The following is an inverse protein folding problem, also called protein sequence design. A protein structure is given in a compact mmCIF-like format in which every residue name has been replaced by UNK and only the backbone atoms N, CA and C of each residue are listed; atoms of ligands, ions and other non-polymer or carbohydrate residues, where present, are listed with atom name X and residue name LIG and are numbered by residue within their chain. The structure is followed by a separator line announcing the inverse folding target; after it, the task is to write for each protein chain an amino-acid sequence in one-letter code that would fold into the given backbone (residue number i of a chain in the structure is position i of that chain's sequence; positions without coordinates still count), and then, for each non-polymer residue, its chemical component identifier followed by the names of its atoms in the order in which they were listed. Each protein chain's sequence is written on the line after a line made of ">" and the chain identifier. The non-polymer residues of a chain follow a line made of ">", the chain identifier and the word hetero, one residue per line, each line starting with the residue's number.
data_IF_460042581858
#
_entry.id   IF_460042581858
#
_cell.length_a   1.000
_cell.length_b   1.000
_cell.length_c   1.000
_cell.angle_alpha   90.00
_cell.angle_beta   90.00
_cell.angle_gamma   90.00
#
_symmetry.space_group_name_H-M   'P 1'
#
loop_
_entity.id
_entity.type
_entity.pdbx_description
1 polymer ?
#
# COMPACT_ATOMS: atom_id res chain seq x y z
N UNK A 1 24.36 -29.68 66.48
CA UNK A 1 24.75 -31.22 65.72
C UNK A 1 24.40 -32.05 64.53
N UNK A 2 25.26 -32.13 63.91
CA UNK A 2 25.45 -33.30 62.79
C UNK A 2 24.24 -33.54 62.34
N UNK A 3 24.19 -34.11 61.29
CA UNK A 3 25.12 -34.50 59.94
C UNK A 3 23.90 -34.61 58.65
N UNK A 4 23.83 -34.30 57.04
CA UNK A 4 24.62 -34.84 56.26
C UNK A 4 23.63 -36.37 55.97
N UNK A 5 23.15 -35.61 54.25
CA UNK A 5 23.26 -37.22 53.24
C UNK A 5 22.90 -35.84 52.24
N UNK A 6 23.62 -35.21 51.18
CA UNK A 6 24.33 -36.03 49.56
C UNK A 6 23.33 -36.91 48.85
N UNK A 7 23.01 -36.23 48.04
CA UNK A 7 22.87 -36.80 46.52
C UNK A 7 23.52 -35.79 45.27
N UNK A 8 24.55 -36.15 45.37
CA UNK A 8 25.14 -35.70 43.87
C UNK A 8 24.17 -36.29 42.39
N UNK A 9 24.25 -35.33 41.38
CA UNK A 9 24.48 -36.09 39.76
C UNK A 9 24.82 -34.59 39.54
N UNK A 10 26.47 -34.61 39.21
CA UNK A 10 27.04 -34.16 37.71
C UNK A 10 26.49 -33.29 36.99
N UNK A 11 27.16 -32.24 36.51
CA UNK A 11 28.83 -31.53 36.18
C UNK A 11 28.28 -32.39 34.17
N UNK A 12 28.40 -31.25 33.54
CA UNK A 12 28.83 -31.56 32.10
C UNK A 12 29.08 -30.06 31.62
N UNK A 13 30.26 -29.53 31.96
CA UNK A 13 30.86 -28.40 31.27
C UNK A 13 31.51 -28.60 30.24
N UNK A 14 31.00 -28.34 28.76
CA UNK A 14 31.61 -28.32 27.61
C UNK A 14 31.96 -27.25 27.14
N UNK A 15 33.25 -26.60 27.22
CA UNK A 15 33.74 -25.75 26.52
C UNK A 15 33.96 -25.93 25.56
N UNK A 16 33.31 -25.48 24.11
CA UNK A 16 34.19 -25.62 23.26
C UNK A 16 34.96 -24.52 22.41
N UNK A 17 36.60 -24.25 22.61
CA UNK A 17 37.24 -23.35 21.87
C UNK A 17 37.23 -24.53 20.70
N UNK A 18 36.89 -22.98 19.50
CA UNK A 18 37.03 -23.66 18.51
C UNK A 18 38.01 -22.69 17.61
N UNK A 19 39.05 -22.80 16.98
CA UNK A 19 39.92 -22.08 16.37
C UNK A 19 39.86 -21.18 15.22
N UNK A 20 40.51 -19.80 14.98
CA UNK A 20 40.34 -19.30 13.74
C UNK A 20 40.40 -19.67 12.69
N UNK A 21 39.41 -19.82 11.46
CA UNK A 21 40.36 -19.75 10.18
C UNK A 21 39.45 -18.48 9.40
N UNK A 22 41.01 -17.78 9.29
CA UNK A 22 41.00 -16.72 8.54
C UNK A 22 40.99 -17.23 6.83
N UNK A 23 39.50 -16.86 6.22
CA UNK A 23 39.78 -17.62 5.06
C UNK A 23 39.99 -16.39 4.21
N UNK A 24 41.18 -16.21 3.86
CA UNK A 24 41.33 -15.63 2.65
C UNK A 24 40.30 -15.78 1.49
N UNK A 25 39.49 -14.98 1.60
CA UNK A 25 38.54 -15.50 0.03
C UNK A 25 39.72 -15.18 -1.42
N UNK A 26 39.01 -15.65 -2.63
CA UNK A 26 40.05 -15.18 -3.85
C UNK A 26 39.50 -13.78 -4.25
N UNK A 27 40.62 -12.98 -4.19
CA UNK A 27 40.28 -11.33 -4.73
C UNK A 27 39.74 -11.46 -6.26
N UNK A 28 38.26 -11.00 -6.45
CA UNK A 28 37.77 -10.67 -7.70
C UNK A 28 38.14 -9.36 -8.12
N UNK A 29 39.29 -9.92 -9.59
CA UNK A 29 39.60 -8.89 -10.35
C UNK A 29 38.72 -8.61 -11.05
N UNK A 30 37.88 -7.16 -10.69
CA UNK A 30 37.59 -6.33 -11.60
C UNK A 30 37.66 -6.14 -12.45
N UNK A 31 37.16 -7.00 -13.64
CA UNK A 31 37.73 -6.18 -15.41
C UNK A 31 37.37 -4.96 -15.53
N UNK A 32 37.95 -3.98 -15.65
CA UNK A 32 37.53 -3.09 -16.43
C UNK A 32 37.12 -3.06 -17.67
N UNK A 33 35.40 -3.11 -17.91
CA UNK A 33 35.08 -3.16 -18.64
C UNK A 33 35.19 -1.88 -19.87
N UNK A 34 35.64 -1.74 -20.47
CA UNK A 34 36.62 -0.81 -21.70
C UNK A 34 35.33 -0.08 -21.95
N UNK A 35 35.05 0.91 -21.59
CA UNK A 35 33.99 2.10 -22.61
C UNK A 35 33.90 2.03 -23.95
N UNK A 36 33.33 1.20 -24.54
CA UNK A 36 32.97 1.13 -26.11
C UNK A 36 32.50 2.33 -26.15
N UNK A 37 32.78 3.46 -26.72
CA UNK A 37 32.23 5.27 -26.77
C UNK A 37 30.79 4.13 -27.57
N UNK A 38 29.75 4.56 -27.45
CA UNK A 38 28.64 4.25 -28.25
C UNK A 38 28.72 4.87 -29.92
N UNK A 39 28.49 4.43 -30.83
CA UNK A 39 28.27 4.77 -31.54
C UNK A 39 27.43 6.04 -31.90
N UNK A 40 28.44 6.95 -33.18
CA UNK A 40 27.77 8.09 -33.39
C UNK A 40 26.21 8.10 -33.39
N UNK A 41 25.41 8.87 -32.55
CA UNK A 41 24.25 8.86 -32.85
C UNK A 41 23.63 9.85 -34.47
N UNK A 42 23.13 9.00 -35.12
CA UNK A 42 22.62 9.58 -36.57
C UNK A 42 21.85 10.65 -35.88
N UNK A 43 22.42 11.88 -37.04
CA UNK A 43 21.67 13.57 -36.78
C UNK A 43 20.38 13.14 -37.03
N UNK A 44 19.26 13.26 -36.71
CA UNK A 44 17.70 13.29 -37.30
C UNK A 44 18.10 14.60 -38.56
N UNK A 45 17.97 13.87 -39.82
CA UNK A 45 18.10 15.00 -41.15
C UNK A 45 16.51 15.55 -41.61
N UNK A 46 16.23 16.69 -41.76
CA UNK A 46 14.96 17.48 -42.10
C UNK A 46 13.97 17.62 -41.20
N UNK A 47 14.47 19.18 -40.02
CA UNK A 47 12.70 19.86 -40.12
C UNK A 47 11.69 20.06 -41.44
N UNK A 48 10.41 19.22 -40.83
CA UNK A 48 9.79 19.68 -41.76
C UNK A 48 9.02 20.64 -41.56
N UNK A 49 8.48 21.46 -43.33
CA UNK A 49 7.89 22.51 -43.08
C UNK A 49 6.80 22.96 -42.38
N UNK A 50 6.84 23.85 -41.80
CA UNK A 50 5.64 24.56 -40.99
C UNK A 50 4.09 24.37 -41.63
N UNK A 51 3.37 23.88 -41.30
CA UNK A 51 2.32 23.48 -42.16
C UNK A 51 1.37 24.83 -41.18
N UNK A 52 0.64 25.14 -41.87
CA UNK A 52 -0.10 26.37 -41.05
C UNK A 52 -1.49 26.29 -41.40
N UNK A 53 -1.88 25.22 -40.01
CA UNK A 53 -3.57 25.27 -39.97
C UNK A 53 -4.32 25.98 -39.95
N UNK A 54 -5.35 25.84 -40.58
CA UNK A 54 -6.64 26.90 -41.03
C UNK A 54 -6.97 27.51 -39.39
N UNK A 55 -7.55 28.39 -39.48
CA UNK A 55 -7.75 29.50 -38.05
C UNK A 55 -8.99 28.65 -37.70
N UNK A 56 -9.57 27.84 -36.09
CA UNK A 56 -10.78 27.53 -35.88
C UNK A 56 -12.05 28.73 -36.09
N UNK A 57 -12.86 28.17 -36.94
CA UNK A 57 -14.20 29.14 -36.89
C UNK A 57 -14.72 28.97 -35.35
N UNK A 58 -14.93 29.60 -34.73
CA UNK A 58 -15.76 29.79 -33.56
C UNK A 58 -17.20 29.58 -33.89
N UNK A 59 -17.38 28.25 -33.53
CA UNK A 59 -19.10 28.03 -33.20
C UNK A 59 -19.58 29.31 -31.93
N UNK A 60 -20.32 29.55 -32.21
CA UNK A 60 -21.25 30.64 -30.71
C UNK A 60 -21.16 29.71 -30.12
N UNK A 61 -20.69 30.38 -28.23
CA UNK A 61 -21.11 29.44 -27.18
C UNK A 61 -22.74 28.81 -27.15
N UNK A 62 -22.50 27.57 -27.04
CA UNK A 62 -23.75 26.95 -26.35
C UNK A 62 -24.69 27.46 -25.28
N UNK A 63 -25.56 27.81 -24.76
CA UNK A 63 -26.07 27.96 -23.37
C UNK A 63 -25.68 26.91 -22.72
N UNK A 64 -24.75 27.07 -21.32
CA UNK A 64 -24.89 26.16 -20.22
C UNK A 64 -25.66 25.77 -19.16
N UNK A 65 -26.09 25.30 -19.21
CA UNK A 65 -27.53 25.07 -18.44
C UNK A 65 -27.28 25.34 -17.12
N UNK A 66 -28.20 25.80 -16.33
CA UNK A 66 -28.42 26.54 -14.74
C UNK A 66 -28.22 25.34 -13.79
N UNK A 67 -27.23 25.34 -12.86
CA UNK A 67 -27.43 24.02 -12.33
C UNK A 67 -28.42 24.10 -11.59
N UNK A 68 -29.52 22.83 -11.81
CA UNK A 68 -30.23 22.31 -10.41
C UNK A 68 -29.62 22.80 -9.02
N UNK A 69 -30.31 23.03 -8.19
CA UNK A 69 -30.14 23.51 -6.62
C UNK A 69 -30.05 22.04 -5.67
N UNK A 70 -28.54 21.78 -5.58
CA UNK A 70 -28.12 20.77 -4.76
C UNK A 70 -28.93 20.53 -3.66
N UNK A 71 -30.03 20.02 -3.12
CA UNK A 71 -30.95 19.84 -2.03
C UNK A 71 -29.80 20.04 -0.71
N UNK A 72 -30.69 21.05 0.17
CA UNK A 72 -29.97 21.01 1.18
C UNK A 72 -30.15 19.68 2.24
N UNK A 73 -28.49 18.97 3.06
CA UNK A 73 -28.99 17.50 3.60
C UNK A 73 -30.10 18.09 5.13
N UNK A 74 -30.46 17.10 4.80
CA UNK A 74 -31.71 16.97 6.37
C UNK A 74 -30.76 17.12 7.53
N UNK A 75 -30.61 17.97 8.67
CA UNK A 75 -29.72 17.73 9.83
C UNK A 75 -30.34 16.64 10.14
N UNK A 76 -31.36 16.35 10.47
CA UNK A 76 -32.07 14.95 11.44
C UNK A 76 -31.86 13.62 10.94
N UNK A 77 -31.45 13.63 9.60
CA UNK A 77 -30.37 12.57 8.75
C UNK A 77 -29.04 12.59 9.78
N UNK A 78 -28.93 11.29 10.22
CA UNK A 78 -27.62 11.23 10.73
C UNK A 78 -26.61 11.22 9.91
N UNK A 79 -25.36 10.85 10.74
CA UNK A 79 -24.35 10.46 9.71
C UNK A 79 -24.32 9.71 8.60
N UNK A 80 -23.83 9.97 7.48
CA UNK A 80 -24.28 9.19 5.74
C UNK A 80 -23.32 8.63 5.40
N UNK A 81 -22.27 8.55 6.21
CA UNK A 81 -20.72 7.63 6.16
C UNK A 81 -20.42 7.59 7.46
N UNK A 82 -19.32 6.39 7.90
CA UNK A 82 -18.40 6.53 8.79
C UNK A 82 -17.16 6.93 9.22
N UNK A 83 -17.24 7.66 10.42
CA UNK A 83 -16.58 8.16 11.26
C UNK A 83 -15.22 7.81 10.61
N UNK A 84 -14.03 9.10 10.32
CA UNK A 84 -12.80 8.87 10.28
C UNK A 84 -12.43 9.21 11.24
N UNK A 85 -11.67 8.49 12.13
CA UNK A 85 -10.52 8.71 13.28
C UNK A 85 -9.93 9.28 12.85
N UNK A 86 -8.99 10.04 13.39
CA UNK A 86 -7.66 11.24 13.65
C UNK A 86 -6.18 10.12 12.80
N UNK A 87 -5.94 10.51 12.70
CA UNK A 87 -4.27 9.58 12.77
C UNK A 87 -3.95 9.24 14.26
N UNK A 88 -3.64 10.31 15.14
CA UNK A 88 -3.23 9.56 16.63
C UNK A 88 -4.18 8.54 17.09
N UNK A 89 -6.00 8.70 17.09
CA UNK A 89 -6.52 7.58 17.48
C UNK A 89 -6.00 6.31 16.56
N UNK A 90 -6.39 6.35 15.54
CA UNK A 90 -5.87 5.56 14.21
C UNK A 90 -4.43 4.49 14.53
N UNK A 91 -3.53 5.14 15.23
CA UNK A 91 -2.38 4.80 15.79
C UNK A 91 -2.40 4.10 17.31
N UNK A 92 -3.34 4.96 18.21
CA UNK A 92 -3.61 4.12 19.22
C UNK A 92 -4.53 2.82 19.12
N UNK A 93 -5.33 2.65 17.96
CA UNK A 93 -6.18 1.95 17.80
C UNK A 93 -5.54 0.52 17.10
N UNK A 94 -4.77 0.54 16.18
CA UNK A 94 -3.52 -0.25 15.78
C UNK A 94 -3.38 -1.75 16.75
N UNK A 95 -2.95 -1.43 17.80
CA UNK A 95 -2.68 -2.04 19.17
C UNK A 95 -3.73 -2.72 19.59
N UNK A 96 -5.05 -2.49 19.50
CA UNK A 96 -6.16 -2.96 20.20
C UNK A 96 -6.46 -4.15 19.41
N UNK A 97 -6.62 -5.30 20.15
CA UNK A 97 -7.10 -6.36 19.83
C UNK A 97 -8.36 -6.59 19.41
N UNK A 98 -9.38 -5.42 20.10
CA UNK A 98 -11.05 -5.58 20.44
C UNK A 98 -11.16 -5.29 18.72
N UNK A 99 -10.30 -4.31 18.32
CA UNK A 99 -10.87 -3.82 16.74
C UNK A 99 -10.10 -4.57 15.52
N UNK A 100 -11.36 -5.37 14.78
CA UNK A 100 -10.75 -6.12 14.09
C UNK A 100 -9.91 -5.50 12.70
N UNK A 101 -8.95 -6.25 11.79
CA UNK A 101 -8.29 -5.40 10.77
C UNK A 101 -9.12 -6.14 9.43
N UNK A 102 -9.44 -5.33 8.46
CA UNK A 102 -10.44 -5.78 7.29
C UNK A 102 -9.75 -6.57 6.53
N UNK A 103 -8.78 -6.41 6.15
CA UNK A 103 -7.65 -7.38 5.84
C UNK A 103 -7.75 -8.76 6.67
N UNK A 104 -7.71 -8.88 7.58
CA UNK A 104 -7.32 -10.38 8.37
C UNK A 104 -7.93 -11.69 8.09
N UNK A 105 -8.96 -11.48 7.85
CA UNK A 105 -9.86 -12.44 7.11
C UNK A 105 -10.01 -12.72 5.80
N UNK A 106 -9.72 -11.89 5.05
CA UNK A 106 -9.97 -11.63 3.53
C UNK A 106 -8.26 -12.29 2.88
N UNK A 107 -7.72 -11.90 4.17
CA UNK A 107 -6.12 -12.79 3.41
C UNK A 107 -6.29 -14.62 2.55
N UNK A 108 -7.03 -15.33 2.85
CA UNK A 108 -7.31 -16.32 1.89
C UNK A 108 -8.10 -16.41 0.93
N UNK A 109 -8.62 -15.00 0.52
CA UNK A 109 -8.93 -15.22 -0.71
C UNK A 109 -8.39 -13.94 -1.70
N UNK A 110 -6.97 -13.70 -1.04
CA UNK A 110 -6.25 -12.29 -1.47
C UNK A 110 -5.85 -13.09 -2.71
N UNK A 111 -6.31 -12.08 -3.87
CA UNK A 111 -5.30 -12.36 -5.05
C UNK A 111 -5.23 -10.49 -5.29
N UNK A 112 -4.47 -10.34 -6.24
CA UNK A 112 -3.37 -9.27 -6.81
C UNK A 112 -5.12 -9.04 -8.17
N UNK A 113 -5.72 -7.55 -8.32
CA UNK A 113 -6.25 -6.96 -8.71
C UNK A 113 -5.41 -6.90 -10.35
N UNK A 114 -6.58 -6.94 -11.50
CA UNK A 114 -5.86 -6.89 -12.72
C UNK A 114 -6.49 -5.25 -13.23
N UNK A 115 -6.05 -4.25 -14.04
CA UNK A 115 -6.11 -3.07 -14.04
C UNK A 115 -7.62 -3.02 -14.49
N UNK A 116 -8.14 -4.23 -15.35
CA UNK A 116 -9.34 -4.44 -16.02
C UNK A 116 -10.48 -4.94 -14.73
N UNK A 117 -9.64 -5.91 -13.88
CA UNK A 117 -11.10 -6.60 -13.02
C UNK A 117 -10.99 -6.48 -11.81
N UNK A 118 -11.37 -5.15 -11.34
CA UNK A 118 -11.59 -4.93 -10.01
C UNK A 118 -12.43 -5.98 -8.52
N UNK A 119 -11.58 -5.94 -7.83
CA UNK A 119 -11.77 -6.82 -6.62
C UNK A 119 -12.55 -6.23 -5.97
N UNK A 120 -14.02 -6.69 -5.74
CA UNK A 120 -14.95 -6.52 -4.74
C UNK A 120 -14.88 -7.72 -3.80
N UNK A 121 -15.02 -7.22 -2.39
CA UNK A 121 -15.33 -8.10 -1.42
C UNK A 121 -16.69 -7.84 -0.69
N UNK A 122 -17.31 -8.35 -0.10
CA UNK A 122 -18.53 -7.87 0.53
C UNK A 122 -18.21 -8.76 2.23
N UNK A 123 -18.50 -7.44 3.18
CA UNK A 123 -17.20 -8.03 4.77
C UNK A 123 -18.64 -7.45 5.45
N UNK A 124 -19.31 -8.46 6.61
CA UNK A 124 -19.58 -8.13 7.77
C UNK A 124 -19.16 -7.59 8.54
N UNK A 125 -19.79 -6.09 9.24
CA UNK A 125 -19.33 -5.78 10.25
C UNK A 125 -19.40 -6.45 11.46
N UNK A 126 -18.09 -6.65 12.46
CA UNK A 126 -18.42 -7.13 13.89
C UNK A 126 -18.45 -6.73 15.00
N UNK A 127 -18.00 -5.01 14.52
CA UNK A 127 -17.46 -4.36 15.99
C UNK A 127 -18.21 -2.95 16.08
N UNK A 128 -17.64 -1.78 16.52
CA UNK A 128 -18.17 -0.87 16.52
C UNK A 128 -17.21 0.15 15.52
N UNK A 129 -16.24 -0.57 15.67
CA UNK A 129 -14.71 -0.03 14.78
C UNK A 129 -14.10 -0.71 14.21
N UNK A 130 -13.58 -0.34 12.72
CA UNK A 130 -12.87 -1.49 11.80
C UNK A 130 -11.57 -0.90 11.37
N UNK A 131 -10.46 -1.21 11.47
CA UNK A 131 -8.73 -1.07 10.90
C UNK A 131 -8.99 -1.33 9.33
N UNK A 132 -9.39 -0.27 8.96
CA UNK A 132 -9.11 0.01 7.50
C UNK A 132 -7.44 0.41 6.83
N UNK A 133 -7.10 -1.08 5.95
CA UNK A 133 -5.74 -1.21 5.79
C UNK A 133 -5.43 -1.41 4.57
N UNK A 134 -4.32 -0.95 3.83
CA UNK A 134 -3.47 -1.40 2.88
C UNK A 134 -1.95 -1.75 2.78
N UNK A 135 -1.22 -2.48 2.27
CA UNK A 135 -0.41 -3.21 2.34
C UNK A 135 0.32 -3.34 1.38
N UNK A 136 1.42 -2.93 0.91
CA UNK A 136 2.13 -2.84 0.04
C UNK A 136 3.77 -3.60 0.53
N UNK A 137 4.09 -4.43 0.37
CA UNK A 137 5.07 -5.37 0.65
C UNK A 137 5.98 -5.71 -1.05
N UNK A 138 7.56 -5.08 -0.09
CA UNK A 138 8.81 -5.70 -1.40
C UNK A 138 9.29 -6.05 -0.76
N UNK A 139 10.86 -6.85 -1.56
CA UNK A 139 11.67 -8.10 -1.71
C UNK A 139 12.68 -7.26 -0.30
N UNK A 140 12.74 -5.79 -0.12
CA UNK A 140 13.49 -4.97 0.55
C UNK A 140 12.99 -3.68 0.60
N UNK A 141 13.57 -3.42 1.92
CA UNK A 141 12.85 -1.89 2.04
C UNK A 141 13.70 -0.88 1.05
N UNK A 142 14.78 -0.96 0.57
CA UNK A 142 15.14 -0.26 -0.74
C UNK A 142 13.79 -0.59 -2.13
N UNK A 143 13.48 -1.38 -2.15
CA UNK A 143 12.17 -2.08 -2.68
C UNK A 143 11.84 -1.35 -3.21
N UNK A 144 11.05 -1.39 -1.59
CA UNK A 144 9.65 -0.82 -1.22
C UNK A 144 9.83 0.48 -1.13
N UNK A 145 10.83 1.26 -1.16
CA UNK A 145 10.77 2.64 -1.05
C UNK A 145 10.78 3.43 -2.44
N UNK A 146 11.43 2.72 -3.67
CA UNK A 146 11.48 2.65 -5.16
C UNK A 146 9.98 2.67 -5.76
N UNK A 147 9.20 1.52 -5.03
CA UNK A 147 8.31 1.21 -5.47
C UNK A 147 6.37 2.31 -5.09
N UNK A 148 6.73 2.41 -4.05
CA UNK A 148 5.58 3.10 -3.02
C UNK A 148 5.36 4.71 -3.70
N UNK A 149 7.09 5.24 -3.96
CA UNK A 149 7.41 6.34 -4.36
C UNK A 149 6.50 6.59 -6.33
N UNK A 150 6.65 5.28 -6.67
CA UNK A 150 6.00 5.24 -8.40
C UNK A 150 4.77 5.08 -8.29
N UNK A 151 3.92 5.27 -7.34
CA UNK A 151 2.57 4.86 -6.86
C UNK A 151 1.95 5.81 -6.77
N UNK A 152 1.24 6.38 -7.31
CA UNK A 152 -0.16 7.42 -6.68
C UNK A 152 -1.18 6.13 -5.94
N UNK A 153 -1.56 6.62 -4.77
CA UNK A 153 -3.03 5.57 -4.00
C UNK A 153 -4.11 7.29 -4.07
N UNK A 154 -5.02 6.45 -4.26
CA UNK A 154 -6.64 7.03 -3.94
C UNK A 154 -7.47 6.28 -3.16
N UNK A 155 -7.73 6.82 -1.91
CA UNK A 155 -8.68 6.03 -0.95
C UNK A 155 -10.23 6.90 -1.31
N UNK A 156 -11.08 6.34 -0.86
CA UNK A 156 -12.63 6.77 -1.12
C UNK A 156 -13.67 5.87 0.24
N UNK A 157 -14.50 6.38 0.71
CA UNK A 157 -15.34 6.32 1.69
C UNK A 157 -16.49 6.72 0.93
N UNK A 158 -17.77 5.77 0.39
CA UNK A 158 -19.26 6.17 -0.31
C UNK A 158 -18.72 7.13 -1.24
N UNK A 159 -17.55 6.51 -2.15
CA UNK A 159 -17.21 7.76 -3.34
C UNK A 159 -16.44 8.64 -3.23
N UNK A 160 -16.33 9.33 -1.54
CA UNK A 160 -15.93 10.71 -1.21
C UNK A 160 -14.77 10.17 -1.14
N UNK A 161 -13.35 11.14 -1.14
CA UNK A 161 -12.46 11.12 -0.55
C UNK A 161 -11.84 11.05 0.49
N UNK A 162 -11.08 9.91 0.98
CA UNK A 162 -10.94 9.73 2.49
C UNK A 162 -9.41 10.74 2.82
N UNK A 163 -10.01 11.38 4.38
CA UNK A 163 -9.07 12.42 4.32
C UNK A 163 -7.21 11.97 4.48
N UNK A 164 -6.54 12.20 3.86
CA UNK A 164 -5.09 11.47 3.92
C UNK A 164 -4.81 12.08 5.44
N UNK A 165 -4.69 12.77 5.65
CA UNK A 165 -4.02 13.36 7.32
C UNK A 165 -5.18 12.64 8.58
N UNK A 166 -5.60 12.03 8.30
CA UNK A 166 -6.46 11.21 9.32
C UNK A 166 -5.70 9.72 9.37
N UNK A 167 -5.11 9.39 7.94
CA UNK A 167 -4.30 7.75 8.06
C UNK A 167 -3.21 7.77 8.71
N UNK A 168 -2.86 6.39 9.04
CA UNK A 168 -1.68 6.58 9.54
C UNK A 168 -0.44 5.46 8.68
N UNK A 169 0.28 5.97 8.08
CA UNK A 169 1.21 4.71 7.75
C UNK A 169 2.53 4.78 8.43
N UNK A 170 3.01 3.33 8.58
CA UNK A 170 4.17 2.88 8.89
C UNK A 170 4.96 1.62 8.35
N UNK A 171 5.92 0.99 8.32
CA UNK A 171 6.46 0.25 7.63
C UNK A 171 6.85 -0.64 8.81
N UNK A 172 6.64 -2.20 8.48
CA UNK A 172 6.42 -3.35 8.90
C UNK A 172 7.60 -4.07 8.38
N UNK A 173 8.73 -4.72 9.55
CA UNK A 173 9.91 -5.63 8.70
C UNK A 173 9.47 -7.45 8.35
N UNK A 174 9.29 -8.04 7.73
CA UNK A 174 8.93 -9.29 7.93
C UNK A 174 10.45 -10.45 8.34
N UNK A 175 9.85 -11.50 8.78
CA UNK A 175 10.83 -11.95 9.20
C UNK A 175 12.16 -12.85 8.06
N UNK A 176 11.27 -12.63 6.78
CA UNK A 176 12.25 -13.06 5.78
C UNK A 176 12.94 -11.94 4.81
N UNK A 177 13.41 -11.13 5.53
CA UNK A 177 13.85 -9.58 5.16
C UNK A 177 12.79 -8.68 4.33
N UNK A 178 11.69 -8.89 3.90
CA UNK A 178 10.77 -8.35 3.16
C UNK A 178 10.36 -7.08 4.40
N UNK A 179 9.99 -5.81 3.51
CA UNK A 179 9.58 -4.52 3.98
C UNK A 179 8.34 -4.41 3.30
N UNK A 180 6.75 -4.04 4.40
CA UNK A 180 5.88 -3.34 3.95
C UNK A 180 5.52 -2.31 4.57
N UNK A 181 4.94 -1.35 3.29
CA UNK A 181 4.48 0.08 3.73
C UNK A 181 3.10 -0.21 4.02
N UNK A 182 2.39 0.07 5.32
CA UNK A 182 1.06 -0.19 5.61
C UNK A 182 0.02 1.04 5.67
N UNK A 183 -0.55 1.47 5.30
CA UNK A 183 -1.33 2.54 5.54
C UNK A 183 -2.81 2.14 6.03
N UNK A 184 -3.18 2.57 7.20
CA UNK A 184 -4.36 2.31 8.20
C UNK A 184 -5.45 3.81 8.09
N UNK A 185 -6.36 3.17 7.96
CA UNK A 185 -7.55 4.09 8.47
C UNK A 185 -8.13 3.56 9.63
N UNK A 186 -8.72 3.87 11.05
CA UNK A 186 -9.78 3.50 11.82
C UNK A 186 -11.07 4.19 11.58
N UNK A 187 -12.14 3.19 11.28
CA UNK A 187 -12.84 3.95 10.96
C UNK A 187 -14.25 3.46 11.99
N UNK A 188 -15.04 3.71 12.40
CA UNK A 188 -16.32 4.09 13.89
C UNK A 188 -16.99 4.75 13.30
N UNK A 189 -18.45 4.60 14.18
CA UNK A 189 -19.79 5.28 14.51
C UNK A 189 -20.44 5.05 13.10
N UNK A 190 -20.60 4.25 12.30
CA UNK A 190 -20.76 3.14 10.80
C UNK A 190 -22.64 2.98 11.23
N UNK A 191 -22.92 3.81 10.21
CA UNK A 191 -24.68 4.33 9.65
C UNK A 191 -24.92 2.73 9.43
N UNK A 192 -26.11 2.63 9.78
CA UNK A 192 -26.70 0.95 9.60
C UNK A 192 -26.99 0.94 7.45
N UNK A 193 -26.45 -0.15 7.15
CA UNK A 193 -26.20 -0.09 5.66
C UNK A 193 -25.49 -0.65 5.13
N UNK A 194 -24.97 -0.14 3.43
CA UNK A 194 -24.10 -0.77 2.99
C UNK A 194 -22.98 0.46 2.76
N UNK A 195 -21.56 0.25 3.25
CA UNK A 195 -20.52 1.29 2.96
C UNK A 195 -19.39 0.85 1.98
N UNK A 196 -19.42 1.57 0.65
CA UNK A 196 -18.35 1.44 0.16
C UNK A 196 -16.19 1.89 0.45
N UNK A 197 -16.16 1.12 0.69
CA UNK A 197 -14.22 1.17 1.16
C UNK A 197 -13.59 0.59 0.04
N UNK A 198 -12.85 2.28 -0.52
CA UNK A 198 -12.55 1.70 -1.66
C UNK A 198 -10.78 2.30 -1.99
N UNK A 199 -9.58 1.71 -2.13
CA UNK A 199 -8.48 1.75 -2.34
C UNK A 199 -8.25 1.92 -4.02
N UNK A 200 -7.37 2.97 -4.70
CA UNK A 200 -6.81 2.49 -5.94
C UNK A 200 -5.36 2.67 -5.64
N UNK A 201 -4.58 1.91 -6.94
CA UNK A 201 -3.08 2.56 -7.18
C UNK A 201 -2.75 2.44 -8.04
N UNK A 202 -2.29 3.83 -8.88
CA UNK A 202 -1.78 3.77 -10.18
C UNK A 202 -0.40 3.32 -10.42
N UNK A 203 -0.31 2.30 -11.26
CA UNK A 203 1.15 2.39 -11.76
C UNK A 203 1.44 2.99 -12.90
N UNK A 204 2.35 4.00 -13.17
CA UNK A 204 2.70 4.66 -15.14
C UNK A 204 3.68 3.74 -15.44
N UNK A 205 4.31 3.01 -14.90
CA UNK A 205 5.57 2.20 -15.65
C UNK A 205 5.49 0.48 -15.02
N UNK A 206 6.63 -0.36 -15.88
CA UNK A 206 6.58 -1.09 -15.19
C UNK A 206 6.99 -0.83 -13.68
N UNK A 207 6.27 -1.66 -12.90
CA UNK A 207 6.91 -2.04 -11.51
C UNK A 207 7.55 -3.25 -10.57
N UNK A 208 8.53 -3.46 -10.12
CA UNK A 208 9.05 -4.45 -9.62
C UNK A 208 8.76 -4.26 -7.77
N UNK A 209 7.98 -5.42 -7.26
CA UNK A 209 8.57 -5.69 -6.12
C UNK A 209 9.88 -6.27 -5.70
N UNK A 210 10.35 -7.13 -6.49
CA UNK A 210 11.27 -8.11 -6.49
C UNK A 210 10.92 -9.52 -6.02
N UNK A 211 9.40 -9.42 -6.23
CA UNK A 211 9.01 -10.81 -6.15
C UNK A 211 7.72 -11.29 -7.41
N UNK A 212 7.10 -9.64 -8.00
CA UNK A 212 6.33 -9.41 -9.18
C UNK A 212 6.53 -8.18 -10.03
N UNK A 213 6.46 -8.54 -11.02
CA UNK A 213 6.50 -7.38 -12.10
C UNK A 213 4.66 -7.08 -12.18
N UNK A 214 4.74 -5.70 -12.39
CA UNK A 214 3.44 -5.16 -12.29
C UNK A 214 3.53 -4.54 -13.52
N UNK A 215 2.58 -4.20 -14.44
CA UNK A 215 2.28 -3.60 -15.60
C UNK A 215 1.65 -1.98 -14.74
N UNK A 216 1.81 -1.30 -16.32
CA UNK A 216 1.03 0.33 -15.82
C UNK A 216 -0.17 -0.11 -15.94
N UNK A 217 -1.41 0.50 -15.26
CA UNK A 217 -2.56 0.38 -15.20
C UNK A 217 -3.34 1.05 -13.70
N UNK A 218 -4.07 1.37 -13.58
CA UNK A 218 -5.10 1.70 -12.44
C UNK A 218 -5.50 0.48 -12.11
N UNK A 219 -5.64 0.11 -10.79
CA UNK A 219 -5.95 -1.25 -9.78
C UNK A 219 -6.82 -0.57 -9.34
N UNK A 220 -7.73 -1.50 -8.54
CA UNK A 220 -8.99 -0.74 -7.59
C UNK A 220 -9.36 -2.04 -6.98
N UNK A 221 -9.54 -1.69 -5.70
CA UNK A 221 -10.13 -3.05 -4.61
C UNK A 221 -10.98 -1.68 -4.35
N UNK A 222 -12.23 -2.60 -3.84
CA UNK A 222 -13.80 -2.51 -3.05
C UNK A 222 -14.25 -3.07 -2.11
N UNK A 223 -14.67 -2.69 -0.60
CA UNK A 223 -15.36 -3.66 0.08
C UNK A 223 -16.42 -2.74 0.63
N UNK A 224 -17.24 -3.50 0.35
CA UNK A 224 -19.10 -3.59 0.96
C UNK A 224 -18.67 -3.97 2.34
N UNK A 225 -18.46 -3.18 3.35
CA UNK A 225 -18.64 -3.28 4.62
C UNK A 225 -20.32 -3.21 4.84
N UNK A 226 -20.75 -3.92 5.36
CA UNK A 226 -22.19 -4.19 5.86
C UNK A 226 -22.17 -4.09 7.05
N UNK A 227 -22.98 -3.09 7.85
CA UNK A 227 -23.18 -2.19 9.02
C UNK A 227 -24.34 -2.83 9.37
N UNK A 228 -24.99 -3.09 10.88
CA UNK A 228 -25.96 -3.53 11.28
C UNK A 228 -27.34 -2.19 11.80
#
# INVERSE_FOLDING_TARGET
>A
MKRCLLLEVRRGLLLILLASAAACGPVRVTTLVTDTPPPPTAVPSAVPPATFTPYPTYAPPTPTPTPSPTPTPDPAAGPVVPRVATSPETKVNLKNKAVPWLNSDLLKDFREPKPEEPLVFEVQLKSDGLIWDNWWCAASDEILFGTVASMKFDYRIDGEPAKPESSFTFKQFLADGSACSVTAYYLLDWPAGTHALQYTYTITGNLSDGYRLYKPGTYRRTYNVIAP
#
